data_IF_951635760722
#
_entry.id   IF_951635760722
#
_cell.length_a   1.000
_cell.length_b   1.000
_cell.length_c   1.000
_cell.angle_alpha   90.00
_cell.angle_beta   90.00
_cell.angle_gamma   90.00
#
_symmetry.space_group_name_H-M   'P 1'
#
loop_
_entity.id
_entity.type
_entity.pdbx_description
1 polymer ?
#
# COMPACT_ATOMS: atom_id res chain seq x y z
N UNK A 1 -13.89 -13.66 -3.93
CA UNK A 1 -14.48 -12.97 -4.56
C UNK A 1 -14.41 -13.17 -6.05
N UNK A 2 -15.62 -13.37 -7.03
CA UNK A 2 -16.01 -13.96 -8.40
C UNK A 2 -15.17 -12.88 -8.89
N UNK A 3 -14.52 -13.54 -10.55
CA UNK A 3 -13.60 -12.82 -11.44
C UNK A 3 -14.16 -13.33 -12.93
N UNK A 4 -14.15 -12.50 -13.50
CA UNK A 4 -14.76 -12.61 -14.76
C UNK A 4 -13.97 -11.97 -16.18
N UNK A 5 -13.69 -12.78 -17.28
CA UNK A 5 -13.44 -12.32 -18.46
C UNK A 5 -14.56 -10.78 -19.19
N UNK A 6 -16.21 -11.78 -18.95
CA UNK A 6 -16.83 -10.91 -19.69
C UNK A 6 -17.92 -10.69 -18.38
N UNK A 7 -18.95 -9.97 -18.28
CA UNK A 7 -20.03 -9.92 -17.47
C UNK A 7 -21.09 -9.77 -18.19
N UNK A 8 -21.84 -10.58 -18.34
CA UNK A 8 -23.23 -10.67 -19.42
C UNK A 8 -24.44 -10.24 -18.36
N UNK A 9 -25.22 -10.13 -18.75
CA UNK A 9 -26.98 -9.87 -18.30
C UNK A 9 -27.19 -10.70 -17.63
N UNK A 10 -26.67 -12.38 -17.83
CA UNK A 10 -26.88 -13.27 -17.05
C UNK A 10 -26.30 -13.19 -15.37
N UNK A 11 -25.00 -12.94 -15.67
CA UNK A 11 -24.19 -13.15 -14.62
C UNK A 11 -24.77 -12.27 -14.06
N UNK A 12 -24.95 -10.97 -14.25
CA UNK A 12 -25.08 -9.73 -13.22
C UNK A 12 -26.59 -9.87 -12.77
N UNK A 13 -27.21 -10.65 -13.25
CA UNK A 13 -28.81 -10.94 -12.44
C UNK A 13 -28.43 -11.84 -10.97
N UNK A 14 -27.73 -12.79 -11.00
CA UNK A 14 -27.51 -13.87 -9.71
C UNK A 14 -26.48 -13.45 -9.41
N UNK A 15 -25.93 -12.08 -9.07
CA UNK A 15 -25.08 -11.56 -8.22
C UNK A 15 -25.66 -10.90 -7.12
N UNK A 16 -25.32 -11.01 -6.04
CA UNK A 16 -25.65 -10.68 -4.47
C UNK A 16 -25.69 -9.28 -4.93
N UNK A 17 -26.63 -8.31 -4.39
CA UNK A 17 -26.96 -7.09 -4.28
C UNK A 17 -25.66 -6.47 -3.01
N UNK A 18 -25.25 -5.53 -3.99
CA UNK A 18 -24.13 -4.37 -2.90
C UNK A 18 -22.78 -5.61 -2.98
N UNK A 19 -23.19 -6.54 -3.48
CA UNK A 19 -21.39 -7.36 -3.52
C UNK A 19 -20.28 -6.43 -4.52
N UNK A 20 -19.30 -7.37 -4.50
CA UNK A 20 -18.29 -6.67 -5.49
C UNK A 20 -17.54 -7.90 -6.02
N UNK A 21 -17.69 -7.68 -7.49
CA UNK A 21 -17.10 -8.73 -8.79
C UNK A 21 -15.96 -8.07 -9.36
N UNK A 22 -14.67 -8.80 -9.63
CA UNK A 22 -13.45 -8.28 -10.56
C UNK A 22 -13.78 -8.93 -11.74
N UNK A 23 -13.55 -7.52 -12.38
CA UNK A 23 -13.27 -8.22 -14.12
C UNK A 23 -11.33 -8.03 -14.23
N UNK A 24 -11.36 -9.22 -14.57
CA UNK A 24 -9.81 -9.51 -15.57
C UNK A 24 -8.94 -8.26 -16.42
N UNK A 25 -8.18 -8.06 -16.35
CA UNK A 25 -7.33 -7.68 -17.20
C UNK A 25 -7.91 -7.47 -18.69
N UNK A 26 -8.12 -6.56 -19.51
CA UNK A 26 -8.83 -6.48 -21.06
C UNK A 26 -10.60 -7.39 -20.76
N UNK A 27 -10.68 -7.61 -19.68
CA UNK A 27 -12.29 -8.53 -19.79
C UNK A 27 -13.03 -6.87 -19.74
N UNK A 28 -14.37 -6.98 -20.03
CA UNK A 28 -15.48 -6.30 -20.46
C UNK A 28 -17.03 -6.68 -19.48
N UNK A 29 -17.85 -5.26 -19.31
CA UNK A 29 -19.22 -5.44 -19.05
C UNK A 29 -19.72 -5.45 -20.30
N UNK A 30 -20.80 -5.98 -20.75
CA UNK A 30 -21.97 -5.98 -21.68
C UNK A 30 -22.90 -4.59 -21.29
N UNK A 31 -23.06 -3.74 -22.44
CA UNK A 31 -23.65 -2.63 -21.57
C UNK A 31 -25.41 -3.11 -21.06
N UNK A 32 -26.01 -4.14 -21.45
CA UNK A 32 -27.15 -4.75 -20.49
C UNK A 32 -27.08 -4.69 -19.42
N UNK A 33 -25.67 -5.38 -19.03
CA UNK A 33 -25.32 -6.20 -17.76
C UNK A 33 -25.00 -4.44 -16.78
N UNK A 34 -24.06 -3.93 -17.57
CA UNK A 34 -23.82 -2.48 -16.78
C UNK A 34 -25.22 -1.85 -15.81
N UNK A 35 -26.16 -1.84 -16.61
CA UNK A 35 -27.42 -1.47 -16.03
C UNK A 35 -28.20 -2.31 -14.42
N UNK A 36 -27.83 -3.07 -15.13
CA UNK A 36 -28.19 -3.97 -14.29
C UNK A 36 -27.12 -4.27 -12.81
N UNK A 37 -26.11 -3.85 -12.88
CA UNK A 37 -25.36 -3.95 -12.23
C UNK A 37 -25.33 -3.00 -11.05
N UNK A 38 -25.47 -1.94 -11.79
CA UNK A 38 -25.99 -0.75 -11.23
C UNK A 38 -27.32 -0.42 -10.68
N UNK A 39 -28.01 -1.23 -11.24
CA UNK A 39 -29.40 -1.72 -10.11
C UNK A 39 -29.59 -2.30 -9.16
N UNK A 40 -28.67 -2.92 -9.11
CA UNK A 40 -28.28 -3.61 -8.05
C UNK A 40 -27.38 -3.79 -7.26
N UNK A 41 -26.60 -2.19 -7.16
CA UNK A 41 -25.56 -1.92 -6.47
C UNK A 41 -24.28 -2.48 -6.50
N UNK A 42 -24.39 -3.93 -7.72
CA UNK A 42 -22.89 -4.20 -7.44
C UNK A 42 -21.41 -3.41 -7.62
N UNK A 43 -20.89 -3.45 -7.26
CA UNK A 43 -19.41 -2.86 -7.59
C UNK A 43 -18.14 -3.70 -8.89
N UNK A 44 -18.56 -3.61 -9.56
CA UNK A 44 -17.23 -3.76 -10.69
C UNK A 44 -15.48 -3.42 -10.50
N UNK A 45 -14.66 -4.13 -10.03
CA UNK A 45 -12.84 -3.20 -9.92
C UNK A 45 -12.38 -3.82 -10.77
N UNK A 46 -12.44 -2.89 -12.14
CA UNK A 46 -11.52 -3.28 -12.93
C UNK A 46 -10.44 -3.60 -13.33
N UNK A 47 -9.51 -3.93 -13.49
CA UNK A 47 -7.83 -3.67 -13.57
C UNK A 47 -7.41 -4.14 -12.07
N UNK A 48 -7.98 -5.15 -11.46
CA UNK A 48 -7.34 -6.35 -10.80
C UNK A 48 -7.22 -7.67 -10.71
N UNK A 49 -6.10 -7.29 -11.62
CA UNK A 49 -5.23 -8.36 -11.61
C UNK A 49 -5.16 -8.83 -9.97
N UNK A 50 -5.79 -10.12 -9.67
CA UNK A 50 -5.31 -10.88 -9.01
C UNK A 50 -3.54 -11.25 -9.34
N UNK A 51 -2.58 -10.24 -8.86
CA UNK A 51 -1.44 -9.87 -8.73
C UNK A 51 -1.30 -11.61 -8.33
N UNK A 52 -0.86 -12.32 -9.22
CA UNK A 52 -0.39 -13.63 -8.51
C UNK A 52 0.89 -13.00 -8.41
N UNK A 53 1.54 -13.66 -7.23
CA UNK A 53 2.25 -12.99 -6.54
C UNK A 53 3.63 -13.74 -7.38
N UNK A 54 3.67 -14.81 -7.71
CA UNK A 54 4.67 -15.85 -8.69
C UNK A 54 5.80 -14.67 -9.68
N UNK A 55 5.10 -13.26 -9.84
CA UNK A 55 6.30 -12.50 -10.82
C UNK A 55 6.92 -11.75 -10.03
N UNK A 56 6.17 -11.64 -8.59
CA UNK A 56 7.12 -10.59 -8.02
C UNK A 56 8.24 -10.80 -7.34
N UNK A 57 9.41 -10.46 -7.40
CA UNK A 57 11.03 -10.61 -6.50
C UNK A 57 10.30 -11.75 -5.17
N UNK A 58 11.55 -12.44 -5.07
CA UNK A 58 10.92 -13.45 -3.71
C UNK A 58 10.98 -12.33 -2.21
N UNK A 59 9.80 -12.51 -1.52
CA UNK A 59 9.36 -12.08 -0.60
C UNK A 59 10.96 -11.68 0.56
N UNK A 60 11.15 -10.55 0.68
CA UNK A 60 12.32 -9.84 1.71
C UNK A 60 11.87 -10.67 2.82
N UNK A 61 13.33 -11.27 3.48
CA UNK A 61 12.59 -11.48 4.83
C UNK A 61 13.20 -10.52 5.58
N UNK A 62 12.87 -9.60 5.66
CA UNK A 62 12.90 -7.93 6.98
C UNK A 62 12.96 -8.86 8.19
N UNK A 63 13.88 -8.70 9.10
CA UNK A 63 13.76 -8.38 10.47
C UNK A 63 14.57 -7.29 11.09
N UNK A 64 15.04 -6.54 10.64
CA UNK A 64 15.29 -4.69 10.97
C UNK A 64 15.37 -3.72 9.95
N UNK A 65 14.51 -2.96 10.40
CA UNK A 65 14.06 -1.50 9.85
C UNK A 65 13.78 -0.32 10.73
N UNK A 66 14.67 0.56 9.59
CA UNK A 66 14.20 1.62 10.00
C UNK A 66 12.74 2.71 9.99
N UNK A 67 12.42 3.52 11.12
CA UNK A 67 11.57 4.37 10.40
C UNK A 67 11.84 5.54 11.33
N UNK A 68 11.15 6.56 10.23
CA UNK A 68 11.80 8.05 10.42
C UNK A 68 9.88 8.96 9.92
N UNK A 69 10.26 9.81 10.59
CA UNK A 69 9.14 10.34 10.38
C UNK A 69 9.48 12.08 10.30
N UNK A 70 8.89 13.31 9.57
CA UNK A 70 9.42 14.54 10.37
C UNK A 70 8.04 14.67 11.75
N UNK A 71 7.39 16.21 11.34
CA UNK A 71 6.65 16.73 13.03
C UNK A 71 5.21 16.00 12.71
N UNK A 72 4.87 16.14 11.14
CA UNK A 72 3.17 15.38 11.19
C UNK A 72 3.35 14.25 10.94
N UNK A 73 4.29 13.66 11.22
CA UNK A 73 4.59 11.95 11.03
C UNK A 73 4.37 11.42 12.77
N UNK A 74 4.65 12.26 13.52
CA UNK A 74 5.20 11.43 14.86
C UNK A 74 4.28 10.42 15.59
N UNK A 75 2.83 10.45 15.39
CA UNK A 75 1.77 10.21 16.10
C UNK A 75 2.16 8.62 15.40
N UNK A 76 2.05 8.17 14.18
CA UNK A 76 1.73 7.21 12.70
C UNK A 76 2.73 6.17 13.22
N UNK A 77 4.07 7.08 13.18
CA UNK A 77 5.16 6.56 13.53
C UNK A 77 5.45 5.90 14.92
N UNK A 78 4.89 6.32 15.95
CA UNK A 78 5.19 5.43 17.20
C UNK A 78 3.98 4.37 17.19
N UNK A 79 2.99 4.06 16.52
CA UNK A 79 1.60 3.37 16.46
C UNK A 79 2.66 2.38 15.08
N UNK A 80 2.99 2.97 14.26
CA UNK A 80 3.71 1.55 13.22
C UNK A 80 5.36 0.91 13.98
N UNK A 81 5.88 2.13 15.03
CA UNK A 81 7.06 1.23 15.20
C UNK A 81 6.54 -0.02 16.37
N UNK A 82 5.53 0.43 17.19
CA UNK A 82 5.26 -0.50 18.73
C UNK A 82 4.55 -1.65 17.66
N UNK A 83 3.84 -1.82 16.30
CA UNK A 83 3.01 -2.78 15.79
C UNK A 83 3.77 -3.79 15.15
N UNK A 84 5.23 -3.05 14.69
CA UNK A 84 6.52 -4.02 14.45
C UNK A 84 7.25 -5.01 15.01
N UNK A 85 7.47 -3.83 16.22
CA UNK A 85 7.94 -5.13 17.33
C UNK A 85 7.17 -6.19 17.58
N UNK A 86 5.84 -6.17 17.87
CA UNK A 86 4.90 -6.88 18.36
C UNK A 86 5.20 -8.02 17.63
N UNK A 87 5.29 -7.80 15.94
CA UNK A 87 5.31 -8.51 15.07
C UNK A 87 6.87 -9.06 14.89
N UNK A 88 8.22 -8.92 15.75
CA UNK A 88 9.06 -9.61 16.22
C UNK A 88 10.11 -8.50 15.20
N UNK A 89 9.46 -7.29 14.38
CA UNK A 89 10.69 -7.17 13.56
C UNK A 89 11.26 -6.08 14.38
N UNK A 90 12.79 -6.05 14.39
CA UNK A 90 13.76 -4.81 15.28
C UNK A 90 13.63 -3.75 14.76
N UNK A 91 13.10 -2.37 14.90
CA UNK A 91 12.87 -1.02 14.51
C UNK A 91 13.82 -0.12 15.17
N UNK A 92 14.47 0.43 14.60
CA UNK A 92 15.26 1.56 14.54
C UNK A 92 14.72 2.90 14.52
N UNK A 93 14.05 3.39 15.35
CA UNK A 93 13.38 5.12 15.42
C UNK A 93 14.41 5.83 14.78
N UNK A 94 14.31 6.66 13.78
CA UNK A 94 15.23 8.07 13.32
C UNK A 94 14.27 8.81 13.17
N UNK A 95 14.19 10.08 13.50
CA UNK A 95 13.98 11.35 13.42
C UNK A 95 13.41 11.59 14.27
N UNK A 96 12.22 13.06 14.20
CA UNK A 96 11.68 13.77 15.60
C UNK A 96 10.63 12.96 16.48
N UNK A 97 10.60 13.47 17.72
CA UNK A 97 9.42 12.97 18.73
C UNK A 97 9.03 13.81 19.12
N UNK A 98 9.12 14.95 18.10
CA UNK A 98 8.53 16.43 18.75
C UNK A 98 7.81 16.90 17.80
N UNK A 99 6.35 18.03 18.06
CA UNK A 99 5.64 18.60 17.25
C UNK A 99 6.82 19.73 16.62
N UNK A 100 8.07 20.16 16.75
CA UNK A 100 8.90 20.95 16.20
C UNK A 100 9.02 20.32 14.96
N UNK A 101 9.22 21.87 14.00
CA UNK A 101 9.28 21.46 12.14
C UNK A 101 10.34 20.95 11.89
N UNK A 102 10.70 19.66 11.47
CA UNK A 102 11.79 19.78 11.29
C UNK A 102 12.02 19.14 9.60
N UNK A 103 13.38 19.27 8.98
CA UNK A 103 13.32 18.99 7.55
C UNK A 103 13.43 17.80 7.01
N UNK A 104 11.97 17.38 6.16
CA UNK A 104 11.57 15.76 6.10
C UNK A 104 13.37 15.11 5.23
N UNK A 105 13.69 16.04 4.39
CA UNK A 105 14.97 15.58 3.14
C UNK A 105 16.02 15.16 3.93
N UNK A 106 16.02 15.71 5.52
CA UNK A 106 17.38 15.09 5.75
C UNK A 106 16.57 14.16 6.89
N UNK A 107 15.70 13.83 7.13
CA UNK A 107 15.46 12.03 7.84
C UNK A 107 15.29 11.09 6.93
N UNK A 108 14.57 11.81 5.43
CA UNK A 108 14.16 10.57 4.75
C UNK A 108 16.14 10.07 4.08
N UNK A 109 16.72 11.22 4.14
CA UNK A 109 18.16 10.79 3.29
C UNK A 109 19.12 10.14 5.00
N UNK A 110 18.81 10.31 5.88
CA UNK A 110 19.62 9.76 7.19
C UNK A 110 19.07 8.05 6.77
N UNK A 111 17.55 7.79 7.03
CA UNK A 111 17.04 6.94 6.98
C UNK A 111 17.28 5.94 5.84
N UNK A 112 16.95 6.28 4.52
CA UNK A 112 17.79 5.72 3.11
C UNK A 112 19.40 5.17 3.40
N UNK A 113 20.45 6.14 3.61
CA UNK A 113 21.81 5.66 4.13
C UNK A 113 21.84 4.04 4.99
N UNK A 114 20.85 3.91 6.10
CA UNK A 114 20.85 3.03 6.84
C UNK A 114 20.42 1.50 6.13
N UNK A 115 19.33 1.54 4.99
CA UNK A 115 19.51 0.82 4.13
C UNK A 115 20.45 0.35 3.51
N UNK A 116 20.80 1.41 2.79
CA UNK A 116 22.26 1.40 1.78
C UNK A 116 23.91 0.82 2.02
N UNK A 117 23.36 1.41 3.16
CA UNK A 117 24.85 0.61 4.38
C UNK A 117 24.59 -0.99 4.81
N UNK A 118 23.59 -1.71 4.26
CA UNK A 118 22.86 -2.29 5.03
C UNK A 118 22.56 -2.74 6.48
N UNK A 119 22.79 -1.51 7.09
CA UNK A 119 22.60 -1.47 8.62
C UNK A 119 21.07 -1.78 9.00
N UNK A 120 20.13 -1.75 8.21
CA UNK A 120 18.77 -2.63 7.93
C UNK A 120 18.24 -2.79 7.08
N UNK A 121 17.36 -3.95 7.06
CA UNK A 121 16.85 -4.32 6.17
C UNK A 121 15.92 -4.06 4.83
N UNK A 122 14.82 -2.73 5.75
CA UNK A 122 14.34 -1.83 4.99
C UNK A 122 14.46 -0.63 5.97
N UNK A 123 13.33 0.18 5.09
CA UNK A 123 13.12 1.62 5.94
C UNK A 123 11.40 2.16 5.79
N UNK A 124 10.52 3.04 6.50
CA UNK A 124 9.81 3.34 6.33
C UNK A 124 10.03 4.75 6.82
N UNK A 125 9.53 6.12 6.10
CA UNK A 125 9.86 7.95 5.69
C UNK A 125 8.24 7.90 5.92
N UNK A 126 7.52 8.63 6.93
CA UNK A 126 6.28 9.71 6.71
C UNK A 126 6.77 11.12 6.82
N UNK A 127 6.16 11.35 6.13
CA UNK A 127 5.82 12.94 6.02
C UNK A 127 4.62 13.31 5.17
N UNK A 128 4.03 14.74 5.51
CA UNK A 128 2.52 14.69 4.97
C UNK A 128 2.45 14.73 3.79
N UNK A 129 3.37 14.78 2.83
CA UNK A 129 3.03 14.13 1.14
C UNK A 129 3.70 12.98 0.63
N UNK A 130 4.28 12.71 1.34
CA UNK A 130 5.24 11.30 0.99
C UNK A 130 6.10 11.35 -0.04
N UNK A 131 5.98 12.94 -1.27
CA UNK A 131 6.66 13.02 -2.59
C UNK A 131 7.78 13.08 -2.69
N UNK A 132 8.38 13.82 -1.29
CA UNK A 132 9.92 14.85 -1.32
C UNK A 132 10.75 13.99 -0.58
N UNK A 133 9.81 13.09 0.41
CA UNK A 133 10.46 11.96 0.82
C UNK A 133 11.13 11.06 -0.01
N UNK A 134 10.27 10.48 -0.60
CA UNK A 134 10.64 9.55 -1.74
C UNK A 134 11.82 9.91 -2.55
N UNK A 135 11.28 11.21 -3.29
CA UNK A 135 12.74 11.94 -4.07
C UNK A 135 13.86 12.08 -3.17
N UNK A 136 13.76 12.31 -2.34
CA UNK A 136 15.33 12.35 -1.13
C UNK A 136 15.68 11.14 -0.57
N UNK A 137 15.21 10.09 -0.38
CA UNK A 137 15.75 8.81 -0.17
C UNK A 137 15.94 7.81 -1.16
N UNK A 138 15.96 8.17 -2.56
CA UNK A 138 16.52 7.66 -3.64
C UNK A 138 17.86 8.34 -4.24
N UNK A 139 18.05 9.49 -4.07
CA UNK A 139 19.53 10.61 -4.53
C UNK A 139 20.58 9.67 -3.62
#
# INVERSE_FOLDING_TARGET
MKSFDIITEADARVLDIGSSVALKPGGHVTPLAADTLKARRVTVLSGVAEASLDGLAPVANIKSLAIGSDHTGVALKAQLRDHLRQRGISVLDVGTEGADPVDYPDIAAQVARLVARKEVDAAIVIDGAGLGSAIAAKA
#
